data_IF_063401087393
#
_entry.id   IF_063401087393
#
_cell.length_a   1.000
_cell.length_b   1.000
_cell.length_c   1.000
_cell.angle_alpha   90.00
_cell.angle_beta   90.00
_cell.angle_gamma   90.00
#
_symmetry.space_group_name_H-M   'P 1'
#
loop_
_entity.id
_entity.type
_entity.pdbx_description
1 polymer ?
#
# COMPACT_ATOMS: atom_id res chain seq x y z
N UNK A 1 13.38 -10.42 -3.26
CA UNK A 1 13.15 -11.77 -1.91
C UNK A 1 12.08 -12.04 -1.68
N UNK A 2 11.43 -12.96 -1.26
CA UNK A 2 10.32 -12.77 -1.08
C UNK A 2 10.44 -12.81 0.08
N UNK A 3 10.03 -12.04 1.13
CA UNK A 3 9.26 -11.21 2.18
C UNK A 3 9.28 -12.19 3.31
N UNK A 4 8.58 -13.77 3.44
CA UNK A 4 8.46 -14.36 4.25
C UNK A 4 10.37 -14.95 4.72
N UNK A 5 11.47 -14.92 3.95
CA UNK A 5 12.03 -15.62 4.08
C UNK A 5 13.01 -15.24 5.61
N UNK A 6 12.82 -13.81 5.82
CA UNK A 6 13.75 -13.53 7.05
C UNK A 6 12.65 -14.12 8.48
N UNK A 7 11.02 -13.96 8.03
CA UNK A 7 10.45 -14.38 9.57
C UNK A 7 10.97 -15.28 9.56
N UNK A 8 10.66 -17.08 8.58
CA UNK A 8 11.24 -18.27 8.91
C UNK A 8 12.60 -18.07 9.38
N UNK A 9 13.59 -17.69 9.14
CA UNK A 9 15.10 -17.39 9.55
C UNK A 9 15.33 -17.17 10.64
N UNK A 10 14.67 -16.13 11.42
CA UNK A 10 14.07 -15.15 12.53
C UNK A 10 13.83 -16.34 13.29
N UNK A 11 12.75 -16.62 13.17
CA UNK A 11 11.83 -18.41 14.33
C UNK A 11 13.04 -18.75 14.31
N UNK A 12 13.48 -19.83 12.86
CA UNK A 12 14.53 -20.92 13.22
C UNK A 12 15.84 -20.91 14.11
N UNK A 13 15.95 -19.87 14.01
CA UNK A 13 17.25 -19.36 15.10
C UNK A 13 17.25 -19.20 16.29
N UNK A 14 15.95 -18.67 16.33
CA UNK A 14 14.77 -18.32 18.15
C UNK A 14 14.77 -19.77 18.66
N UNK A 15 14.35 -20.40 17.86
CA UNK A 15 13.72 -22.15 18.26
C UNK A 15 14.62 -22.71 18.55
N UNK A 16 16.12 -22.78 17.32
CA UNK A 16 17.20 -23.24 17.92
C UNK A 16 17.92 -23.24 19.26
N UNK A 17 17.91 -21.81 19.34
CA UNK A 17 18.62 -21.40 20.76
C UNK A 17 18.25 -21.55 21.66
N UNK A 18 16.83 -21.46 21.57
CA UNK A 18 15.77 -21.47 23.01
C UNK A 18 15.76 -23.19 23.17
N UNK A 19 15.93 -24.32 22.20
CA UNK A 19 15.29 -25.26 22.66
C UNK A 19 16.99 -25.56 22.91
N UNK A 20 18.39 -25.62 22.74
CA UNK A 20 19.31 -26.38 23.14
C UNK A 20 19.78 -25.23 24.72
N UNK A 21 19.10 -23.76 24.71
CA UNK A 21 19.80 -23.11 26.08
C UNK A 21 18.76 -23.80 27.01
N UNK A 22 17.17 -24.04 26.53
CA UNK A 22 16.20 -24.23 27.64
C UNK A 22 16.20 -25.51 28.44
N UNK A 23 16.77 -26.69 27.66
CA UNK A 23 17.18 -27.48 27.37
C UNK A 23 18.55 -28.28 28.65
N UNK A 24 19.45 -27.27 28.68
CA UNK A 24 20.72 -26.69 29.47
C UNK A 24 19.88 -26.76 30.90
N UNK A 25 18.98 -25.78 31.15
CA UNK A 25 18.77 -24.75 31.83
C UNK A 25 17.86 -25.99 32.95
N UNK A 26 16.75 -26.57 31.86
CA UNK A 26 16.09 -27.72 32.88
C UNK A 26 17.30 -28.67 33.21
N UNK A 27 18.28 -29.14 32.38
CA UNK A 27 19.64 -30.23 32.87
C UNK A 27 20.39 -29.75 34.23
N UNK A 28 20.19 -28.43 34.30
CA UNK A 28 21.01 -27.86 35.69
C UNK A 28 20.09 -28.21 36.75
N UNK A 29 19.04 -27.75 36.53
CA UNK A 29 17.99 -27.27 37.94
C UNK A 29 17.70 -28.84 38.64
N UNK A 30 17.29 -29.42 37.62
CA UNK A 30 16.39 -30.41 37.78
C UNK A 30 17.10 -31.78 38.62
N UNK A 31 16.87 -31.90 40.54
CA UNK A 31 17.60 -32.85 40.74
C UNK A 31 16.37 -33.98 41.21
N UNK A 32 15.56 -34.02 40.88
CA UNK A 32 14.19 -35.29 40.94
C UNK A 32 13.27 -35.05 40.00
N UNK A 33 12.40 -36.15 39.64
CA UNK A 33 11.78 -36.19 39.00
C UNK A 33 10.49 -35.11 38.52
N UNK A 34 9.72 -34.91 39.48
CA UNK A 34 8.67 -34.19 39.95
C UNK A 34 9.52 -32.83 39.17
N UNK A 35 10.74 -32.41 39.93
CA UNK A 35 11.00 -31.14 39.33
C UNK A 35 11.40 -31.14 37.84
N UNK A 36 11.71 -32.25 37.14
CA UNK A 36 12.11 -31.81 35.98
C UNK A 36 10.56 -31.67 34.92
N UNK A 37 9.63 -32.74 35.38
CA UNK A 37 8.50 -32.11 34.82
C UNK A 37 7.72 -30.73 35.18
N UNK A 38 7.64 -30.14 36.53
CA UNK A 38 7.73 -28.78 35.90
C UNK A 38 7.99 -27.77 35.76
N UNK A 39 9.66 -27.71 35.29
CA UNK A 39 10.56 -27.13 34.85
C UNK A 39 10.24 -26.99 33.10
N UNK A 40 10.13 -28.85 32.97
CA UNK A 40 9.03 -28.87 31.29
C UNK A 40 8.12 -28.09 31.05
N UNK A 41 7.04 -28.11 32.03
CA UNK A 41 5.86 -27.46 31.89
C UNK A 41 6.02 -25.71 31.34
N UNK A 42 6.90 -25.34 32.56
CA UNK A 42 7.24 -23.53 32.30
C UNK A 42 7.79 -23.40 31.19
N UNK A 43 9.18 -24.26 31.08
CA UNK A 43 9.48 -24.01 29.51
C UNK A 43 8.78 -23.64 28.51
N UNK A 44 7.64 -25.18 28.37
CA UNK A 44 6.83 -24.96 27.29
C UNK A 44 5.88 -23.59 27.35
N UNK A 45 5.42 -22.86 28.12
CA UNK A 45 4.55 -22.01 28.23
C UNK A 45 5.56 -21.10 28.01
N UNK A 46 6.63 -20.55 27.86
CA UNK A 46 7.74 -19.64 28.24
C UNK A 46 7.78 -19.42 26.86
N UNK A 47 8.22 -20.66 25.83
CA UNK A 47 8.27 -21.09 24.84
C UNK A 47 6.99 -20.22 23.76
N UNK A 48 5.47 -20.88 23.92
CA UNK A 48 4.55 -19.99 23.67
C UNK A 48 4.37 -18.77 23.43
N UNK A 49 4.50 -18.26 24.66
CA UNK A 49 4.66 -16.73 24.95
C UNK A 49 5.24 -15.85 24.07
N UNK A 50 6.73 -16.11 24.34
CA UNK A 50 7.94 -15.91 23.40
C UNK A 50 7.96 -15.47 21.95
N UNK A 51 7.37 -17.12 21.69
CA UNK A 51 7.08 -17.32 20.23
C UNK A 51 6.15 -16.59 19.21
N UNK A 52 4.70 -16.45 19.86
CA UNK A 52 3.79 -16.40 19.62
C UNK A 52 4.32 -14.04 19.84
N UNK A 53 5.05 -13.39 21.17
CA UNK A 53 5.68 -12.10 20.95
C UNK A 53 6.70 -11.84 19.74
N UNK A 54 7.32 -12.74 19.27
CA UNK A 54 8.31 -12.74 18.21
C UNK A 54 7.76 -12.73 16.99
N UNK A 55 6.44 -13.74 16.48
CA UNK A 55 6.01 -13.68 15.46
C UNK A 55 5.00 -12.61 15.17
N UNK A 56 4.83 -12.27 16.33
CA UNK A 56 3.57 -10.95 16.16
C UNK A 56 4.38 -9.58 15.91
N UNK A 57 5.66 -9.64 16.48
CA UNK A 57 6.52 -8.33 16.79
C UNK A 57 6.98 -8.18 14.73
N UNK A 58 7.91 -9.82 14.34
CA UNK A 58 8.13 -9.56 12.99
C UNK A 58 6.49 -9.56 11.80
N UNK A 59 5.77 -10.15 12.14
CA UNK A 59 4.49 -10.05 11.02
C UNK A 59 3.88 -8.77 10.68
N UNK A 60 3.64 -8.04 12.04
CA UNK A 60 3.31 -6.35 12.74
C UNK A 60 4.51 -5.74 11.30
N UNK A 61 6.01 -5.80 11.56
CA UNK A 61 6.79 -5.31 11.07
C UNK A 61 6.70 -5.04 9.43
N UNK A 62 6.30 -6.75 8.59
CA UNK A 62 6.01 -7.32 7.40
C UNK A 62 5.07 -6.50 6.96
N UNK A 63 3.92 -6.41 7.73
CA UNK A 63 2.78 -5.91 7.18
C UNK A 63 2.85 -4.26 7.29
N UNK A 64 3.24 -4.05 7.63
CA UNK A 64 3.77 -2.24 7.87
C UNK A 64 4.55 -1.55 6.81
N UNK A 65 5.93 -2.42 6.32
CA UNK A 65 6.50 -2.43 5.37
C UNK A 65 6.07 -2.93 4.09
N UNK A 66 4.87 -3.49 3.96
CA UNK A 66 4.23 -4.37 3.17
C UNK A 66 2.97 -2.74 2.25
N UNK A 67 2.77 -2.42 3.67
CA UNK A 67 1.49 -1.10 3.41
C UNK A 67 2.45 0.21 2.98
N UNK A 68 3.46 0.27 3.60
CA UNK A 68 4.34 1.32 3.23
C UNK A 68 4.81 1.11 1.64
N UNK A 69 4.98 0.23 1.13
CA UNK A 69 5.03 0.23 -0.25
C UNK A 69 4.21 0.42 -0.78
N UNK A 70 2.81 -0.16 -0.50
CA UNK A 70 1.69 0.20 -1.27
C UNK A 70 1.23 1.56 -1.16
N UNK A 71 1.07 2.12 -0.57
CA UNK A 71 0.93 3.72 -0.29
C UNK A 71 1.75 4.42 -1.25
N UNK A 72 3.19 4.07 -1.36
CA UNK A 72 4.11 4.35 -1.50
C UNK A 72 3.71 4.47 -3.55
N UNK A 73 3.01 3.16 -3.79
CA UNK A 73 3.46 3.63 -5.50
C UNK A 73 1.60 4.09 -5.73
N UNK A 74 0.53 4.07 -4.61
CA UNK A 74 -0.09 4.97 -5.14
C UNK A 74 0.01 6.51 -5.09
N UNK A 75 1.36 6.71 -3.80
CA UNK A 75 1.79 8.21 -3.98
C UNK A 75 2.28 8.27 -5.62
N UNK A 76 2.95 7.81 -5.67
CA UNK A 76 3.99 7.91 -7.07
C UNK A 76 2.89 7.79 -8.37
N UNK A 77 2.15 6.84 -8.27
CA UNK A 77 0.80 6.64 -9.46
C UNK A 77 -0.03 7.74 -9.37
N UNK A 78 -0.68 8.68 -8.60
CA UNK A 78 -1.52 10.21 -8.47
C UNK A 78 -0.18 10.76 -8.38
N UNK A 79 0.78 10.96 -8.13
CA UNK A 79 1.57 12.19 -8.54
C UNK A 79 2.26 12.41 -10.18
N UNK A 80 2.44 10.82 -10.88
CA UNK A 80 3.18 11.06 -12.62
C UNK A 80 1.60 11.15 -12.61
N UNK A 81 0.32 10.61 -12.72
CA UNK A 81 -0.72 11.38 -13.54
C UNK A 81 -1.30 12.54 -12.97
N UNK A 82 -1.39 12.91 -12.19
CA UNK A 82 -1.14 14.55 -11.76
C UNK A 82 -0.42 15.20 -12.87
N UNK A 83 0.68 14.96 -12.58
CA UNK A 83 1.94 15.63 -13.74
C UNK A 83 1.73 15.89 -14.72
N UNK A 84 1.30 14.54 -15.46
CA UNK A 84 0.92 14.04 -16.93
C UNK A 84 -0.22 14.81 -17.56
N UNK A 85 -1.28 15.37 -16.72
CA UNK A 85 -2.44 16.12 -16.91
C UNK A 85 -2.19 17.76 -16.99
N UNK A 86 -1.04 17.97 -15.93
CA UNK A 86 -0.91 19.55 -16.08
C UNK A 86 0.23 19.44 -17.09
N UNK A 87 0.90 18.62 -17.79
CA UNK A 87 1.90 18.93 -18.96
C UNK A 87 0.85 18.69 -20.29
N UNK A 88 -0.04 17.82 -20.36
CA UNK A 88 -1.33 17.84 -21.41
C UNK A 88 -2.04 18.77 -21.63
N UNK A 89 -2.21 19.49 -20.34
CA UNK A 89 -3.39 20.38 -20.36
C UNK A 89 -2.31 21.79 -20.70
N UNK A 90 -1.00 22.23 -20.51
CA UNK A 90 -0.51 22.91 -21.04
C UNK A 90 0.13 22.82 -22.52
N UNK A 91 0.22 21.34 -22.60
CA UNK A 91 0.17 21.56 -24.37
C UNK A 91 -1.17 21.66 -25.37
N UNK A 92 -2.22 21.35 -24.70
CA UNK A 92 -3.64 22.20 -25.50
C UNK A 92 -3.65 23.38 -25.04
N UNK A 93 -3.39 23.56 -24.45
CA UNK A 93 -3.67 25.62 -24.30
C UNK A 93 -2.53 26.12 -25.66
N UNK A 94 -1.52 25.59 -25.55
CA UNK A 94 -0.49 26.05 -26.31
C UNK A 94 -0.74 25.60 -28.20
N UNK A 95 -1.73 24.39 -28.25
CA UNK A 95 -2.11 24.08 -29.69
C UNK A 95 -3.55 25.07 -29.51
N UNK A 96 -4.45 25.37 -28.78
CA UNK A 96 -5.26 26.18 -28.92
C UNK A 96 -4.72 27.70 -29.86
N UNK A 97 -3.72 27.75 -29.06
CA UNK A 97 -3.53 29.16 -29.31
C UNK A 97 -2.17 29.52 -30.84
N UNK A 98 -2.30 27.94 -31.35
CA UNK A 98 -1.54 27.74 -32.99
C UNK A 98 -3.07 27.99 -33.60
N UNK A 99 -3.95 27.45 -33.18
CA UNK A 99 -5.14 27.47 -34.04
C UNK A 99 -5.23 28.51 -33.76
N UNK A 100 -5.12 29.40 -33.05
CA UNK A 100 -5.79 31.14 -33.18
C UNK A 100 -5.32 31.67 -34.17
N UNK A 101 -3.88 31.71 -34.26
CA UNK A 101 -2.85 31.93 -34.76
C UNK A 101 -3.38 31.53 -36.38
N UNK A 102 -3.75 30.69 -36.37
CA UNK A 102 -3.94 29.88 -38.11
C UNK A 102 -5.23 30.76 -38.65
N UNK A 103 -6.60 31.26 -37.44
CA UNK A 103 -7.36 31.59 -38.03
C UNK A 103 -7.00 33.14 -38.55
N UNK A 104 -5.99 33.64 -38.17
CA UNK A 104 -5.62 35.10 -38.43
C UNK A 104 -5.16 35.18 -39.53
N UNK A 105 -4.86 33.79 -39.93
CA UNK A 105 -3.76 33.80 -41.74
C UNK A 105 -4.70 33.79 -42.85
N UNK A 106 -4.53 34.41 -43.39
CA UNK A 106 -5.27 34.67 -44.77
C UNK A 106 -5.13 33.19 -46.16
N UNK A 107 -6.40 33.30 -46.17
CA UNK A 107 -6.43 31.45 -47.16
C UNK A 107 -6.33 30.50 -46.35
N UNK A 108 -6.20 30.14 -44.84
CA UNK A 108 -6.17 29.14 -44.49
C UNK A 108 -8.04 28.04 -44.23
N UNK A 109 -7.32 26.82 -44.72
CA UNK A 109 -8.90 26.10 -44.67
C UNK A 109 -9.83 26.23 -43.12
N UNK A 110 -10.84 26.49 -43.48
CA UNK A 110 -11.94 26.79 -42.54
C UNK A 110 -12.01 24.95 -41.42
N UNK A 111 -12.11 24.00 -42.67
CA UNK A 111 -12.68 22.98 -42.15
C UNK A 111 -10.84 22.10 -41.07
N UNK A 112 -10.45 22.47 -41.40
CA UNK A 112 -8.72 22.24 -40.58
C UNK A 112 -8.71 22.69 -39.21
N UNK A 113 -9.71 24.18 -39.19
CA UNK A 113 -9.64 24.56 -37.83
C UNK A 113 -10.49 24.25 -37.47
N UNK A 114 -11.92 23.65 -37.61
CA UNK A 114 -12.69 23.29 -37.08
C UNK A 114 -12.64 21.65 -36.78
N UNK A 115 -11.76 21.29 -37.33
CA UNK A 115 -11.12 19.58 -36.71
C UNK A 115 -10.52 20.08 -35.70
N UNK A 116 -9.38 20.85 -35.66
CA UNK A 116 -8.51 21.11 -34.62
C UNK A 116 -8.83 21.73 -33.24
N UNK A 117 -10.23 22.59 -33.64
CA UNK A 117 -10.99 23.60 -31.92
C UNK A 117 -11.73 22.07 -31.85
N UNK A 118 -12.53 21.08 -32.24
CA UNK A 118 -12.94 19.85 -32.07
C UNK A 118 -12.39 18.69 -31.32
N UNK A 119 -11.33 18.79 -31.86
CA UNK A 119 -10.27 17.85 -31.00
C UNK A 119 -9.79 18.04 -29.81
N UNK A 120 -9.03 19.55 -30.03
CA UNK A 120 -8.63 19.93 -28.63
C UNK A 120 -9.67 20.44 -27.46
N UNK A 121 -10.95 20.68 -28.00
CA UNK A 121 -12.01 20.76 -26.99
C UNK A 121 -12.26 19.08 -26.11
N UNK A 122 -12.85 18.25 -26.89
CA UNK A 122 -12.72 16.86 -26.59
C UNK A 122 -11.50 16.27 -26.07
N UNK A 123 -10.36 16.62 -26.14
CA UNK A 123 -9.17 16.33 -25.64
C UNK A 123 -9.09 16.51 -23.73
N UNK A 124 -9.84 18.06 -24.00
CA UNK A 124 -9.90 18.63 -22.90
C UNK A 124 -10.85 18.33 -22.27
N UNK A 125 -12.10 17.77 -22.38
CA UNK A 125 -13.24 17.22 -21.48
C UNK A 125 -12.75 16.03 -21.14
N UNK A 126 -12.29 14.85 -22.05
CA UNK A 126 -11.53 13.74 -21.49
C UNK A 126 -10.09 13.76 -20.34
N UNK A 127 -9.56 14.65 -20.69
CA UNK A 127 -8.89 15.21 -19.60
C UNK A 127 -9.30 15.25 -17.92
N UNK A 128 -10.35 16.48 -17.91
CA UNK A 128 -10.90 16.71 -16.72
C UNK A 128 -11.78 15.62 -16.09
N UNK A 129 -12.44 14.46 -16.99
CA UNK A 129 -12.64 13.20 -16.33
C UNK A 129 -11.72 12.48 -15.68
N UNK A 130 -10.44 12.62 -16.21
CA UNK A 130 -9.39 11.46 -15.88
C UNK A 130 -9.13 12.49 -14.53
N UNK A 131 -9.19 14.13 -13.95
CA UNK A 131 -9.09 14.67 -12.96
C UNK A 131 -10.03 14.08 -12.21
N UNK A 132 -11.04 13.96 -12.18
CA UNK A 132 -12.10 13.65 -11.24
C UNK A 132 -12.40 12.35 -10.56
N UNK A 133 -11.40 10.99 -11.45
CA UNK A 133 -10.96 10.01 -11.19
C UNK A 133 -9.95 9.72 -9.78
N UNK A 134 -9.00 10.42 -10.11
CA UNK A 134 -7.74 10.93 -9.29
C UNK A 134 -8.25 11.00 -7.60
N UNK A 135 -9.54 12.29 -7.49
CA UNK A 135 -10.40 12.52 -6.43
C UNK A 135 -10.99 11.51 -5.62
N UNK A 136 -11.12 10.22 -6.40
CA UNK A 136 -12.14 9.33 -5.36
C UNK A 136 -10.97 8.04 -4.93
N UNK A 137 -9.73 8.20 -5.47
CA UNK A 137 -9.07 6.82 -5.42
C UNK A 137 -8.62 6.40 -3.98
N UNK A 138 -8.27 7.59 -3.10
CA UNK A 138 -7.72 7.45 -1.75
C UNK A 138 -8.36 7.64 -0.49
N UNK A 139 -9.21 8.55 -0.64
CA UNK A 139 -9.98 9.55 0.34
C UNK A 139 -11.53 8.30 0.36
N UNK A 140 -11.71 8.67 -0.65
CA UNK A 140 -13.28 8.18 -0.73
C UNK A 140 -13.11 6.05 -0.70
N UNK A 141 -12.46 5.83 -0.78
CA UNK A 141 -12.23 4.30 -0.68
C UNK A 141 -12.36 4.23 1.07
N UNK A 142 -11.08 4.99 1.73
CA UNK A 142 -11.38 5.05 3.02
C UNK A 142 -12.37 4.94 3.98
N UNK A 143 -12.56 5.92 3.44
CA UNK A 143 -14.10 6.56 4.12
C UNK A 143 -15.37 5.75 3.96
N UNK A 144 -15.84 5.30 2.39
CA UNK A 144 -16.36 4.33 2.46
C UNK A 144 -16.75 3.58 3.21
N UNK A 145 -15.23 2.25 3.22
CA UNK A 145 -15.07 1.26 4.11
C UNK A 145 -15.35 1.74 5.72
N UNK A 146 -14.90 2.19 6.12
CA UNK A 146 -14.81 2.87 7.66
C UNK A 146 -16.45 3.38 8.01
N UNK A 147 -17.25 4.27 6.97
CA UNK A 147 -18.80 4.28 7.04
C UNK A 147 -19.67 3.05 7.00
N UNK A 148 -19.31 2.34 5.92
CA UNK A 148 -20.07 0.77 6.21
C UNK A 148 -19.71 -0.14 7.49
N UNK A 149 -18.57 -0.02 7.63
CA UNK A 149 -18.09 -0.35 8.81
C UNK A 149 -18.87 0.08 10.52
N UNK A 150 -18.73 1.02 10.17
CA UNK A 150 -19.68 2.10 11.45
C UNK A 150 -21.41 1.72 11.27
N UNK A 151 -21.67 1.88 10.19
CA UNK A 151 -23.28 1.81 9.75
C UNK A 151 -23.35 0.13 10.05
N UNK A 152 -23.05 -0.75 9.80
CA UNK A 152 -22.58 -2.06 10.15
C UNK A 152 -23.00 -2.58 11.80
N UNK A 153 -22.02 -1.87 12.10
CA UNK A 153 -22.00 -1.82 13.72
C UNK A 153 -23.35 -1.38 14.29
N UNK A 154 -23.71 0.26 13.97
CA UNK A 154 -24.93 0.31 14.44
C UNK A 154 -26.58 -0.13 14.30
N UNK A 155 -26.51 -0.76 13.18
CA UNK A 155 -27.40 -1.52 12.71
C UNK A 155 -27.50 -3.14 13.15
N UNK A 156 -27.01 -3.50 14.37
CA UNK A 156 -26.81 -4.53 14.31
C UNK A 156 -27.13 -4.35 16.20
N UNK A 157 -27.73 -3.39 16.47
CA UNK A 157 -29.02 -3.27 17.90
C UNK A 157 -30.43 -2.67 17.29
#
# INVERSE_FOLDING_TARGET
MKPYLPVVLAYTIFGALWIFLSDRLVAAEASDLAGVVFWQTMKGWLFIVLSSLLLLALTKRAFERQQRLEREKLMIFNKTVEGSYHILLNYLNQMQLVTMEAEQCAGFDARILELAHAASSEATAELMKLRDIQTVTAEHIHAVIYENLRKRANGAE
#
